data_IF_171505844546
#
_entry.id   IF_171505844546
#
_cell.length_a   1.000
_cell.length_b   1.000
_cell.length_c   1.000
_cell.angle_alpha   90.00
_cell.angle_beta   90.00
_cell.angle_gamma   90.00
#
_symmetry.space_group_name_H-M   'P 1'
#
loop_
_entity.id
_entity.type
_entity.pdbx_description
1 polymer ?
#
# COMPACT_ATOMS: atom_id res chain seq x y z
N UNK A 1 -24.46 -8.80 -29.67
CA UNK A 1 -25.21 -8.32 -30.80
C UNK A 1 -24.07 -6.56 -30.10
N UNK A 2 -22.81 -6.40 -30.67
CA UNK A 2 -22.36 -5.18 -30.45
C UNK A 2 -23.23 -4.07 -30.60
N UNK A 3 -23.02 -3.39 -29.90
CA UNK A 3 -23.88 -2.17 -30.04
C UNK A 3 -22.68 -1.24 -30.87
N UNK A 4 -23.54 -0.47 -31.62
CA UNK A 4 -22.76 0.89 -32.40
C UNK A 4 -21.95 1.53 -31.67
N UNK A 5 -22.46 1.49 -30.50
CA UNK A 5 -22.28 2.85 -29.14
C UNK A 5 -20.69 2.21 -28.66
N UNK A 6 -20.59 0.99 -28.67
CA UNK A 6 -19.45 0.33 -28.16
C UNK A 6 -18.07 1.17 -29.08
N UNK A 7 -18.60 0.54 -30.11
CA UNK A 7 -17.65 0.93 -31.45
C UNK A 7 -16.99 2.86 -30.89
N UNK A 8 -18.12 3.35 -30.71
CA UNK A 8 -17.97 4.66 -30.73
C UNK A 8 -16.94 5.22 -29.12
N UNK A 9 -17.57 4.37 -28.52
CA UNK A 9 -17.03 4.49 -27.04
C UNK A 9 -15.50 3.91 -26.91
N UNK A 10 -15.12 2.94 -27.88
CA UNK A 10 -13.96 2.59 -28.09
C UNK A 10 -12.82 3.27 -28.81
N UNK A 11 -13.66 3.86 -30.04
CA UNK A 11 -12.59 4.90 -30.97
C UNK A 11 -12.41 6.05 -29.84
N UNK A 12 -13.83 6.68 -28.99
CA UNK A 12 -13.61 7.61 -27.99
C UNK A 12 -11.71 7.66 -27.28
N UNK A 13 -12.00 6.30 -27.02
CA UNK A 13 -11.01 5.82 -25.36
C UNK A 13 -9.59 5.84 -25.88
N UNK A 14 -9.63 5.59 -27.40
CA UNK A 14 -8.52 5.62 -28.48
C UNK A 14 -7.69 6.92 -28.48
N UNK A 15 -8.88 7.85 -29.06
CA UNK A 15 -8.35 9.31 -29.37
C UNK A 15 -7.91 9.89 -28.24
N UNK A 16 -8.79 9.40 -26.66
CA UNK A 16 -8.69 9.70 -25.59
C UNK A 16 -6.81 9.93 -24.71
N UNK A 17 -6.53 8.59 -25.13
CA UNK A 17 -4.86 8.29 -24.97
C UNK A 17 -3.95 8.63 -25.84
N UNK A 18 -4.58 8.46 -27.04
CA UNK A 18 -3.50 8.63 -28.30
C UNK A 18 -3.18 9.82 -29.04
N UNK A 19 -4.26 10.84 -28.38
CA UNK A 19 -4.80 12.08 -29.38
C UNK A 19 -5.04 12.03 -30.50
N UNK A 20 -4.96 10.99 -31.18
CA UNK A 20 -5.35 10.34 -33.03
C UNK A 20 -6.10 8.73 -32.93
N UNK A 21 -6.70 8.58 -33.74
CA UNK A 21 -6.72 7.42 -34.19
C UNK A 21 -6.34 6.67 -35.35
N UNK A 22 -5.15 5.98 -34.96
CA UNK A 22 -4.59 5.43 -36.15
C UNK A 22 -5.83 4.20 -36.89
N UNK A 23 -4.99 4.01 -38.33
CA UNK A 23 -6.01 3.46 -39.38
C UNK A 23 -5.78 2.00 -39.05
N UNK A 24 -4.76 1.72 -38.38
CA UNK A 24 -4.32 0.23 -37.80
C UNK A 24 -5.98 0.07 -36.17
N UNK A 25 -5.61 0.85 -35.20
CA UNK A 25 -6.60 1.09 -34.89
C UNK A 25 -7.84 1.18 -34.74
N UNK A 26 -8.38 1.56 -36.04
CA UNK A 26 -10.00 1.43 -36.52
C UNK A 26 -9.63 0.16 -37.19
N UNK A 27 -9.14 -0.05 -37.75
CA UNK A 27 -9.19 -1.55 -38.59
C UNK A 27 -9.36 -2.77 -37.48
N UNK A 28 -8.77 -2.64 -36.40
CA UNK A 28 -8.89 -3.54 -35.24
C UNK A 28 -10.37 -3.39 -34.45
N UNK A 29 -11.03 -2.20 -34.48
CA UNK A 29 -12.00 -1.71 -33.67
C UNK A 29 -13.28 -2.07 -35.25
N UNK A 30 -13.40 -2.34 -36.27
CA UNK A 30 -14.44 -2.42 -37.15
C UNK A 30 -13.72 -4.15 -37.41
N UNK A 31 -13.06 -5.25 -37.36
CA UNK A 31 -12.82 -6.44 -37.50
C UNK A 31 -14.63 -7.24 -36.82
N UNK A 32 -14.86 -6.73 -36.10
CA UNK A 32 -16.13 -7.06 -35.38
C UNK A 32 -17.42 -6.63 -35.45
N UNK A 33 -17.74 -5.78 -36.86
CA UNK A 33 -18.73 -4.81 -37.21
C UNK A 33 -18.75 -4.72 -38.75
N UNK A 34 -19.73 -4.26 -39.37
CA UNK A 34 -19.88 -4.75 -40.67
C UNK A 34 -19.41 -3.50 -41.61
N UNK A 35 -19.01 -3.67 -42.54
CA UNK A 35 -18.13 -2.99 -43.18
C UNK A 35 -18.57 -1.78 -43.52
N UNK A 36 -19.17 -1.12 -43.83
CA UNK A 36 -19.82 0.01 -44.31
C UNK A 36 -20.25 1.15 -43.21
N UNK A 37 -19.80 0.32 -42.23
CA UNK A 37 -19.69 1.44 -40.74
C UNK A 37 -18.92 2.32 -41.04
N UNK A 38 -17.22 2.44 -41.43
CA UNK A 38 -16.57 3.03 -42.14
C UNK A 38 -16.83 4.06 -42.99
N UNK A 39 -17.79 4.04 -43.83
CA UNK A 39 -18.40 5.06 -45.05
C UNK A 39 -19.16 5.57 -44.38
N UNK A 40 -19.97 4.92 -43.51
CA UNK A 40 -21.08 5.61 -42.76
C UNK A 40 -20.95 6.83 -41.27
N UNK A 41 -19.16 6.36 -40.95
CA UNK A 41 -18.73 7.10 -39.96
C UNK A 41 -18.06 8.35 -40.31
N UNK A 42 -17.82 8.51 -41.98
CA UNK A 42 -16.79 9.34 -42.74
C UNK A 42 -18.48 10.36 -43.36
N UNK A 43 -19.46 9.92 -43.61
CA UNK A 43 -20.58 10.10 -44.75
C UNK A 43 -20.81 11.60 -43.21
N UNK A 44 -21.69 10.59 -42.16
CA UNK A 44 -21.91 11.38 -40.84
C UNK A 44 -21.00 12.51 -40.26
N UNK A 45 -19.83 12.75 -41.03
CA UNK A 45 -18.81 13.49 -40.34
C UNK A 45 -18.55 13.18 -38.72
N UNK A 46 -18.48 11.81 -38.09
CA UNK A 46 -18.31 11.71 -36.96
C UNK A 46 -16.74 11.56 -36.89
N UNK A 47 -16.25 11.10 -37.77
CA UNK A 47 -14.52 10.91 -38.23
C UNK A 47 -14.09 12.27 -39.22
N UNK A 48 -13.45 12.37 -38.70
CA UNK A 48 -12.32 13.43 -40.13
C UNK A 48 -10.82 12.79 -40.22
N UNK A 49 -10.52 12.64 -41.35
CA UNK A 49 -9.14 12.24 -41.76
C UNK A 49 -8.55 13.24 -41.89
N UNK A 50 -7.35 13.55 -41.48
CA UNK A 50 -6.19 14.01 -41.16
C UNK A 50 -4.55 13.03 -41.58
N UNK A 51 -4.15 13.44 -42.99
CA UNK A 51 -3.11 12.76 -43.66
C UNK A 51 -2.48 11.30 -43.35
N UNK A 52 -3.61 10.76 -42.89
CA UNK A 52 -3.37 8.97 -42.55
C UNK A 52 -4.32 8.87 -41.61
N UNK A 53 -4.35 9.42 -40.60
CA UNK A 53 -5.35 8.88 -39.67
C UNK A 53 -6.61 9.78 -39.19
N UNK A 54 -7.62 9.15 -37.95
CA UNK A 54 -8.72 10.00 -37.95
C UNK A 54 -8.78 10.53 -36.62
N UNK A 55 -9.43 11.35 -36.88
CA UNK A 55 -10.27 12.21 -35.66
C UNK A 55 -11.57 12.24 -35.51
N UNK A 56 -12.14 12.10 -34.07
CA UNK A 56 -13.41 13.00 -33.84
C UNK A 56 -13.86 14.21 -34.03
N UNK A 57 -14.56 14.31 -35.26
CA UNK A 57 -15.44 16.04 -35.74
C UNK A 57 -15.27 16.95 -34.56
N UNK A 58 -15.25 17.89 -34.04
CA UNK A 58 -15.09 18.34 -32.36
C UNK A 58 -16.69 18.46 -31.82
N UNK A 59 -17.82 18.96 -32.72
CA UNK A 59 -18.83 18.43 -32.07
C UNK A 59 -19.22 17.35 -31.18
N UNK A 60 -19.09 16.14 -31.82
CA UNK A 60 -18.97 14.86 -32.02
C UNK A 60 -18.32 14.53 -30.60
N UNK A 61 -17.41 14.81 -30.52
CA UNK A 61 -16.06 14.69 -29.43
C UNK A 61 -16.61 15.49 -28.24
N UNK A 62 -16.72 16.81 -28.46
CA UNK A 62 -17.56 17.11 -26.89
C UNK A 62 -19.15 16.74 -26.51
N UNK A 63 -19.54 16.06 -27.54
CA UNK A 63 -20.50 15.47 -26.99
C UNK A 63 -20.22 14.07 -26.08
N UNK A 64 -19.23 13.20 -26.38
CA UNK A 64 -18.89 12.43 -26.12
C UNK A 64 -18.06 12.46 -24.86
N UNK A 65 -17.06 13.13 -24.80
CA UNK A 65 -16.35 13.94 -23.40
C UNK A 65 -17.88 13.95 -22.63
N UNK A 66 -18.58 14.65 -22.77
CA UNK A 66 -20.16 15.16 -21.71
C UNK A 66 -20.52 13.91 -21.66
N UNK A 67 -21.13 13.05 -22.57
CA UNK A 67 -21.40 11.67 -22.08
C UNK A 67 -20.62 10.52 -20.81
N UNK A 68 -19.50 10.76 -21.52
CA UNK A 68 -18.30 9.91 -20.76
C UNK A 68 -17.65 10.33 -19.01
N UNK A 69 -18.26 11.84 -19.11
CA UNK A 69 -17.44 12.90 -17.93
C UNK A 69 -15.91 12.52 -18.07
N UNK A 70 -15.45 12.18 -19.55
CA UNK A 70 -13.97 12.20 -19.69
C UNK A 70 -13.62 13.05 -20.13
N UNK A 71 -13.17 14.03 -18.87
CA UNK A 71 -12.47 15.21 -19.92
C UNK A 71 -11.10 15.75 -19.44
N UNK A 72 -9.95 15.55 -20.36
CA UNK A 72 -8.49 15.58 -19.94
C UNK A 72 -8.65 17.08 -19.18
N UNK A 73 -7.61 16.95 -17.80
CA UNK A 73 -7.92 18.36 -17.34
C UNK A 73 -6.76 19.02 -17.56
N UNK A 74 -7.82 20.31 -18.38
CA UNK A 74 -6.91 21.38 -18.54
C UNK A 74 -5.49 22.10 -17.56
N UNK A 75 -4.85 22.32 -18.58
CA UNK A 75 -2.94 22.75 -17.56
C UNK A 75 -4.10 24.14 -16.99
N UNK A 76 -3.29 24.54 -15.66
CA UNK A 76 -3.33 25.96 -15.22
C UNK A 76 -3.11 26.64 -16.21
N UNK A 77 -1.83 27.13 -17.16
CA UNK A 77 -1.66 27.90 -17.86
C UNK A 77 -2.55 28.40 -18.70
N UNK A 78 -3.60 27.47 -19.01
CA UNK A 78 -4.75 27.70 -20.12
C UNK A 78 -5.79 28.27 -19.25
N UNK A 79 -6.04 28.10 -18.18
CA UNK A 79 -7.15 28.85 -17.15
C UNK A 79 -6.57 30.09 -16.70
N UNK A 80 -5.09 30.48 -16.87
CA UNK A 80 -4.71 31.71 -16.64
C UNK A 80 -5.49 32.51 -17.95
N UNK A 81 -5.02 31.81 -18.96
CA UNK A 81 -5.01 32.26 -20.15
C UNK A 81 -6.68 33.03 -20.75
N UNK A 82 -7.32 32.04 -19.71
CA UNK A 82 -9.12 32.35 -20.11
C UNK A 82 -9.07 33.86 -18.88
N UNK A 83 -8.11 33.69 -18.07
CA UNK A 83 -8.26 34.78 -16.77
C UNK A 83 -7.76 36.01 -17.79
N UNK A 84 -6.67 35.93 -18.33
CA UNK A 84 -6.23 37.15 -19.66
C UNK A 84 -6.79 37.56 -20.62
N UNK A 85 -7.05 36.80 -21.16
CA UNK A 85 -8.94 36.91 -22.08
C UNK A 85 -9.61 37.87 -21.55
N UNK A 86 -10.46 37.51 -20.39
CA UNK A 86 -11.52 37.97 -19.42
C UNK A 86 -11.03 39.41 -19.11
N UNK A 87 -9.77 39.76 -18.39
CA UNK A 87 -9.19 41.52 -17.99
C UNK A 87 -9.07 41.79 -19.69
N UNK A 88 -8.23 41.70 -20.68
CA UNK A 88 -8.15 42.34 -21.68
C UNK A 88 -9.39 42.80 -22.41
N UNK A 89 -10.52 41.97 -22.45
CA UNK A 89 -11.89 42.37 -22.94
C UNK A 89 -12.89 43.12 -22.27
N UNK A 90 -12.53 43.32 -20.48
CA UNK A 90 -13.17 43.78 -19.64
C UNK A 90 -12.09 45.41 -19.71
N UNK A 91 -10.84 45.54 -19.44
CA UNK A 91 -10.34 46.79 -20.38
C UNK A 91 -11.07 47.39 -21.29
N UNK A 92 -10.85 46.58 -22.37
CA UNK A 92 -11.96 47.22 -23.57
C UNK A 92 -12.95 47.45 -23.59
N UNK A 93 -13.93 47.12 -23.25
CA UNK A 93 -15.06 47.29 -22.79
C UNK A 93 -14.94 48.65 -21.49
N UNK A 94 -14.24 48.83 -20.88
CA UNK A 94 -13.99 49.79 -19.93
C UNK A 94 -13.40 51.16 -20.50
N UNK A 95 -12.38 50.98 -21.62
CA UNK A 95 -11.89 52.14 -22.56
C UNK A 95 -13.34 52.67 -23.49
N UNK A 96 -13.64 51.87 -24.22
CA UNK A 96 -14.53 51.92 -25.48
C UNK A 96 -15.73 51.81 -24.98
N UNK A 97 -16.63 52.95 -23.85
CA UNK A 97 -17.74 53.01 -23.38
C UNK A 97 -18.43 54.24 -24.07
N UNK A 98 -17.47 55.00 -24.73
CA UNK A 98 -17.63 56.54 -25.97
C UNK A 98 -17.67 55.35 -27.43
N UNK A 99 -17.13 54.45 -27.49
CA UNK A 99 -17.20 54.07 -28.92
C UNK A 99 -18.31 53.94 -29.57
N UNK A 100 -18.63 53.24 -30.71
CA UNK A 100 -19.78 52.74 -31.69
C UNK A 100 -19.93 51.71 -31.16
N UNK A 101 -21.57 51.59 -30.82
CA UNK A 101 -22.60 51.11 -29.83
C UNK A 101 -22.74 49.81 -30.60
N UNK A 102 -22.41 49.31 -31.61
CA UNK A 102 -22.22 47.98 -32.16
C UNK A 102 -21.25 47.35 -31.86
N UNK A 103 -20.01 47.98 -31.84
CA UNK A 103 -18.68 47.39 -31.10
C UNK A 103 -18.81 47.01 -29.92
N UNK A 104 -19.37 48.28 -28.67
CA UNK A 104 -19.73 47.70 -27.31
C UNK A 104 -20.44 46.43 -27.01
N UNK A 105 -21.57 46.34 -27.75
CA UNK A 105 -22.18 45.28 -27.73
C UNK A 105 -21.52 43.62 -27.96
N UNK A 106 -21.11 43.95 -29.27
CA UNK A 106 -19.82 42.68 -29.77
C UNK A 106 -19.12 42.03 -28.92
N UNK A 107 -18.26 43.36 -28.05
CA UNK A 107 -17.14 42.94 -27.27
C UNK A 107 -18.38 42.78 -25.95
N UNK A 108 -19.44 42.69 -25.39
CA UNK A 108 -20.06 42.58 -24.34
C UNK A 108 -20.73 40.82 -24.79
N UNK A 109 -20.67 40.58 -25.89
CA UNK A 109 -21.34 39.67 -26.20
C UNK A 109 -20.05 37.76 -25.69
N UNK A 110 -18.48 39.17 -26.49
CA UNK A 110 -17.89 37.84 -26.65
C UNK A 110 -17.09 37.99 -24.79
N UNK A 111 -17.12 38.72 -24.19
CA UNK A 111 -17.06 38.87 -22.86
C UNK A 111 -18.09 37.66 -22.37
N UNK A 112 -19.21 37.84 -22.16
CA UNK A 112 -20.38 36.51 -21.93
C UNK A 112 -19.95 35.11 -22.44
N UNK A 113 -19.33 34.77 -23.59
CA UNK A 113 -19.07 33.40 -24.34
C UNK A 113 -17.82 33.51 -23.64
N UNK A 114 -16.69 33.87 -23.31
CA UNK A 114 -15.72 33.97 -22.69
C UNK A 114 -16.21 33.71 -21.42
N UNK A 115 -16.45 34.18 -20.66
CA UNK A 115 -16.95 33.52 -19.29
C UNK A 115 -17.68 32.70 -19.06
N UNK A 116 -18.73 32.25 -19.95
CA UNK A 116 -19.12 30.99 -20.21
C UNK A 116 -18.05 29.47 -20.16
N UNK A 117 -17.19 29.81 -21.39
CA UNK A 117 -15.97 29.22 -21.82
C UNK A 117 -15.27 28.35 -20.49
N UNK A 118 -14.97 29.83 -19.62
CA UNK A 118 -13.97 30.06 -18.67
C UNK A 118 -15.18 28.41 -17.37
N UNK A 119 -16.25 28.89 -17.34
CA UNK A 119 -16.99 28.73 -16.31
C UNK A 119 -16.88 26.53 -16.42
N UNK A 120 -17.66 26.59 -18.08
CA UNK A 120 -17.93 24.86 -18.35
C UNK A 120 -16.30 24.31 -17.94
N UNK A 121 -14.86 24.99 -18.71
CA UNK A 121 -13.89 24.66 -18.38
C UNK A 121 -13.84 24.22 -16.88
N UNK A 122 -13.87 25.21 -16.01
CA UNK A 122 -13.86 24.92 -14.54
C UNK A 122 -14.61 23.69 -14.11
N UNK A 123 -15.82 23.82 -14.48
CA UNK A 123 -16.48 22.44 -13.83
C UNK A 123 -15.88 21.06 -14.33
N UNK A 124 -15.40 21.23 -15.74
CA UNK A 124 -15.19 19.90 -16.28
C UNK A 124 -14.30 19.34 -15.89
N UNK A 125 -13.18 20.51 -15.22
CA UNK A 125 -11.89 19.82 -14.73
C UNK A 125 -12.00 19.48 -13.68
N UNK A 126 -12.77 19.98 -12.54
CA UNK A 126 -12.97 19.93 -11.30
C UNK A 126 -14.02 18.34 -11.15
N UNK A 127 -14.63 18.28 -12.01
CA UNK A 127 -15.62 16.90 -12.40
C UNK A 127 -14.30 15.98 -12.48
N UNK A 128 -13.42 16.24 -13.58
CA UNK A 128 -12.54 14.93 -13.75
C UNK A 128 -11.48 14.78 -12.81
N UNK A 129 -11.06 15.79 -12.04
CA UNK A 129 -10.14 15.52 -10.93
C UNK A 129 -10.88 14.81 -9.83
N UNK A 130 -12.04 14.88 -9.59
CA UNK A 130 -13.06 14.06 -8.56
C UNK A 130 -13.12 12.96 -9.33
N UNK A 131 -13.23 12.61 -10.10
CA UNK A 131 -13.31 10.92 -10.74
C UNK A 131 -12.15 10.42 -11.03
N UNK A 132 -10.93 11.02 -11.24
CA UNK A 132 -9.91 10.30 -11.40
C UNK A 132 -8.95 9.53 -9.74
N UNK A 133 -9.55 11.10 -8.71
CA UNK A 133 -9.39 11.16 -7.62
C UNK A 133 -9.75 9.74 -6.78
N UNK A 134 -11.21 9.78 -7.44
CA UNK A 134 -11.74 8.59 -6.61
C UNK A 134 -11.51 6.87 -7.30
N UNK A 135 -11.17 7.11 -8.54
CA UNK A 135 -10.75 6.14 -9.09
C UNK A 135 -9.34 5.66 -8.58
N UNK A 136 -7.83 6.68 -8.15
CA UNK A 136 -7.36 6.08 -7.42
C UNK A 136 -7.91 5.81 -5.79
N UNK A 137 -8.59 6.49 -5.66
CA UNK A 137 -8.47 6.06 -4.29
C UNK A 137 -9.71 4.63 -3.91
N UNK A 138 -10.36 3.83 -4.77
CA UNK A 138 -10.67 3.04 -5.01
C UNK A 138 -9.81 1.24 -5.45
N UNK A 139 -8.51 2.12 -6.03
CA UNK A 139 -7.79 1.33 -6.45
C UNK A 139 -7.93 0.26 -7.65
N UNK A 140 -8.79 0.89 -8.38
CA UNK A 140 -9.44 -0.25 -9.08
C UNK A 140 -8.51 -0.75 -10.29
N UNK A 141 -7.73 0.05 -10.56
CA UNK A 141 -6.44 -0.45 -11.23
C UNK A 141 -5.55 -1.24 -10.87
N UNK A 142 -5.30 -1.66 -9.71
CA UNK A 142 -4.02 -2.41 -8.89
C UNK A 142 -3.25 -1.89 -8.90
N UNK A 143 -2.64 -0.79 -9.07
CA UNK A 143 -1.35 0.32 -9.23
C UNK A 143 -0.47 -0.32 -8.30
N UNK A 144 0.46 -0.07 -8.08
CA UNK A 144 1.66 0.18 -6.83
C UNK A 144 1.88 1.14 -6.26
N UNK A 145 1.77 1.20 -4.99
CA UNK A 145 1.15 2.10 -4.04
C UNK A 145 2.55 3.43 -4.62
N UNK A 146 3.14 2.82 -4.80
CA UNK A 146 4.42 4.48 -5.06
C UNK A 146 3.88 5.05 -6.13
N UNK A 147 3.60 4.57 -7.39
CA UNK A 147 2.66 4.91 -8.55
C UNK A 147 1.34 5.61 -7.98
N UNK A 148 0.78 5.29 -7.39
CA UNK A 148 -0.60 5.78 -6.80
C UNK A 148 0.00 7.11 -5.80
N UNK A 149 0.88 7.26 -4.96
CA UNK A 149 1.38 8.78 -4.78
C UNK A 149 1.63 9.46 -5.77
N UNK A 150 2.64 9.05 -6.09
CA UNK A 150 3.43 10.14 -7.84
C UNK A 150 1.95 10.55 -8.53
N UNK A 151 1.27 9.35 -8.62
CA UNK A 151 -0.02 10.46 -9.75
C UNK A 151 -0.76 11.25 -8.71
N UNK A 152 -0.65 10.90 -7.65
CA UNK A 152 -1.69 11.68 -6.69
C UNK A 152 -1.07 13.32 -6.13
N UNK A 153 0.23 12.68 -6.39
CA UNK A 153 0.93 14.05 -5.97
C UNK A 153 1.11 14.87 -7.12
N UNK A 154 1.26 14.00 -8.52
CA UNK A 154 0.76 15.10 -9.73
C UNK A 154 0.09 15.86 -9.77
N UNK A 155 -1.36 15.11 -10.04
CA UNK A 155 -2.34 15.96 -10.00
C UNK A 155 -2.68 17.10 -8.84
N UNK A 156 -2.21 16.56 -7.75
CA UNK A 156 -2.68 17.70 -6.54
C UNK A 156 -1.17 19.04 -6.88
N UNK A 157 0.16 18.87 -7.09
CA UNK A 157 1.01 20.19 -7.95
C UNK A 157 0.30 20.92 -8.91
N UNK A 158 0.05 20.14 -9.83
CA UNK A 158 -0.06 20.15 -11.03
C UNK A 158 -1.34 21.32 -11.48
N UNK A 159 -2.55 20.64 -10.35
CA UNK A 159 -3.82 20.72 -10.88
C UNK A 159 -4.84 21.24 -9.63
N UNK A 160 -5.02 20.84 -9.04
CA UNK A 160 -5.56 21.26 -7.65
C UNK A 160 -4.90 22.24 -6.99
N UNK A 161 -3.74 22.52 -6.81
CA UNK A 161 -3.51 23.45 -5.87
C UNK A 161 -3.14 25.24 -7.08
N UNK A 162 -2.98 25.06 -8.09
CA UNK A 162 -3.31 26.00 -8.82
C UNK A 162 -4.65 26.51 -9.05
N UNK A 163 -5.31 25.61 -9.29
CA UNK A 163 -6.50 25.72 -9.70
C UNK A 163 -7.40 26.84 -8.33
N UNK A 164 -7.41 25.88 -7.10
CA UNK A 164 -7.11 26.69 -5.87
C UNK A 164 -6.91 28.29 -5.62
N UNK A 165 -5.79 28.06 -6.06
CA UNK A 165 -4.87 29.85 -6.52
C UNK A 165 -5.70 30.47 -7.20
N UNK A 166 -6.30 30.15 -8.47
CA UNK A 166 -6.88 30.95 -9.05
C UNK A 166 -8.37 31.25 -9.20
N UNK A 167 -8.51 30.54 -8.15
CA UNK A 167 -10.68 30.25 -7.86
C UNK A 167 -10.56 30.97 -6.46
N UNK A 168 -8.98 31.57 -5.66
CA UNK A 168 -9.11 31.89 -4.11
C UNK A 168 -9.86 33.18 -4.16
N UNK A 169 -11.20 33.74 -3.36
CA UNK A 169 -11.50 34.46 -2.92
C UNK A 169 -10.32 35.41 -2.20
N UNK A 170 -9.54 35.27 -1.34
CA UNK A 170 -8.81 35.78 -0.61
C UNK A 170 -7.39 36.28 -1.53
N UNK A 171 -7.04 36.15 -2.58
CA UNK A 171 -5.95 36.53 -3.53
C UNK A 171 -6.50 37.69 -4.25
N UNK A 172 -5.93 39.16 -4.50
CA UNK A 172 -6.63 39.90 -5.26
C UNK A 172 -5.85 40.18 -6.94
N UNK A 173 -5.18 39.49 -7.23
CA UNK A 173 -5.26 38.79 -8.77
C UNK A 173 -5.49 37.60 -8.99
N UNK A 174 -6.97 36.91 -7.84
CA UNK A 174 -7.81 35.38 -8.80
C UNK A 174 -8.66 36.22 -9.84
N UNK A 175 -9.14 35.13 -11.00
CA UNK A 175 -9.83 35.08 -11.99
C UNK A 175 -11.41 35.61 -11.08
N UNK A 176 -11.25 34.75 -9.98
CA UNK A 176 -12.66 35.34 -9.15
C UNK A 176 -13.16 36.56 -8.70
N UNK A 177 -11.99 37.44 -8.57
CA UNK A 177 -11.81 39.03 -7.98
C UNK A 177 -12.52 39.33 -9.02
N UNK A 178 -11.86 39.54 -10.07
CA UNK A 178 -11.83 40.17 -11.65
C UNK A 178 -13.50 39.75 -11.77
N UNK A 179 -13.96 38.61 -11.64
CA UNK A 179 -15.58 38.37 -12.08
C UNK A 179 -15.92 39.14 -11.43
N UNK A 180 -15.87 39.41 -10.17
CA UNK A 180 -16.31 40.28 -8.95
C UNK A 180 -16.33 41.73 -9.32
N UNK A 181 -15.17 42.08 -9.86
CA UNK A 181 -14.96 44.08 -10.79
C UNK A 181 -15.84 43.73 -11.44
N UNK A 182 -15.88 43.01 -12.62
CA UNK A 182 -16.81 42.74 -13.94
C UNK A 182 -18.29 42.59 -13.10
N UNK A 183 -18.82 42.19 -12.44
CA UNK A 183 -19.89 42.22 -12.02
C UNK A 183 -20.42 43.39 -11.34
N UNK A 184 -19.56 44.39 -10.16
CA UNK A 184 -19.93 45.36 -10.09
C UNK A 184 -20.06 46.65 -11.22
N UNK A 185 -19.08 46.41 -11.98
CA UNK A 185 -18.80 47.37 -13.31
C UNK A 185 -20.43 47.59 -13.85
N UNK A 186 -21.01 45.83 -14.43
CA UNK A 186 -22.40 45.70 -14.77
C UNK A 186 -23.88 46.11 -14.07
N UNK A 187 -23.32 46.05 -12.68
CA UNK A 187 -24.67 46.36 -11.96
C UNK A 187 -24.87 47.80 -11.70
N UNK A 188 -23.58 48.56 -11.93
CA UNK A 188 -23.86 49.98 -12.03
C UNK A 188 -23.97 50.61 -13.37
N UNK A 189 -23.66 49.43 -14.65
CA UNK A 189 -24.22 50.31 -15.49
C UNK A 189 -25.62 49.39 -16.05
N UNK A 190 -26.33 48.65 -15.59
CA UNK A 190 -27.99 48.11 -15.94
C UNK A 190 -28.41 49.61 -15.58
N UNK A 191 -28.05 50.54 -14.30
CA UNK A 191 -28.63 51.40 -14.09
C UNK A 191 -28.57 52.47 -14.74
N UNK A 192 -28.17 52.60 -16.27
CA UNK A 192 -27.67 53.56 -16.65
C UNK A 192 -28.54 53.93 -17.90
N UNK A 193 -29.02 54.97 -18.22
CA UNK A 193 -30.65 55.00 -18.96
C UNK A 193 -30.12 55.56 -20.66
N UNK A 194 -28.99 55.81 -21.01
CA UNK A 194 -28.59 56.06 -21.97
C UNK A 194 -28.90 55.40 -23.11
N UNK A 195 -29.01 54.06 -23.40
CA UNK A 195 -29.30 53.16 -24.33
C UNK A 195 -30.38 51.84 -23.94
N UNK A 196 -31.66 51.46 -24.50
CA UNK A 196 -32.30 50.48 -23.62
C UNK A 196 -31.43 48.84 -23.79
N UNK A 197 -30.68 49.17 -25.19
CA UNK A 197 -30.26 47.52 -26.15
C UNK A 197 -28.74 47.69 -25.03
N UNK A 198 -28.20 47.94 -24.97
CA UNK A 198 -27.23 48.04 -24.09
C UNK A 198 -27.50 47.92 -22.60
N UNK A 199 -28.77 47.98 -21.82
CA UNK A 199 -28.92 47.76 -20.49
C UNK A 199 -29.23 46.09 -20.48
N UNK A 200 -30.09 46.37 -21.55
CA UNK A 200 -31.17 44.53 -21.91
C UNK A 200 -29.59 43.29 -21.85
N UNK A 201 -28.19 43.71 -22.48
CA UNK A 201 -27.05 43.07 -22.41
C UNK A 201 -26.53 42.98 -21.43
N UNK A 202 -26.12 44.17 -20.27
CA UNK A 202 -25.13 44.76 -19.47
C UNK A 202 -26.22 43.27 -18.49
N UNK A 203 -27.74 43.13 -18.49
CA UNK A 203 -28.83 42.65 -17.56
C UNK A 203 -28.26 41.72 -17.76
N UNK A 204 -27.98 41.08 -19.04
CA UNK A 204 -28.15 39.31 -19.34
C UNK A 204 -26.71 39.01 -18.68
N UNK A 205 -25.77 40.26 -18.88
CA UNK A 205 -24.33 39.59 -18.41
C UNK A 205 -24.08 39.51 -16.68
N UNK A 206 -24.80 40.60 -16.03
CA UNK A 206 -24.92 40.50 -14.59
C UNK A 206 -25.78 39.11 -13.90
N UNK A 207 -26.86 38.65 -14.90
CA UNK A 207 -27.00 37.33 -14.37
C UNK A 207 -26.64 36.30 -14.85
N UNK A 208 -25.73 36.10 -15.90
CA UNK A 208 -25.09 35.29 -15.83
C UNK A 208 -23.54 35.29 -14.95
N UNK A 209 -23.07 36.47 -14.87
CA UNK A 209 -22.06 36.35 -13.63
C UNK A 209 -22.61 36.07 -12.34
N UNK A 210 -23.95 36.25 -11.43
CA UNK A 210 -24.15 35.68 -10.82
C UNK A 210 -24.42 34.37 -11.09
N UNK A 211 -24.91 33.65 -11.84
CA UNK A 211 -24.84 32.29 -11.64
C UNK A 211 -23.80 31.58 -11.51
N UNK A 212 -22.55 31.99 -12.40
CA UNK A 212 -21.14 31.76 -12.51
C UNK A 212 -20.41 32.00 -10.82
N UNK A 213 -20.76 33.16 -10.41
CA UNK A 213 -20.07 33.11 -9.32
C UNK A 213 -20.20 32.41 -7.90
N UNK A 214 -22.35 31.81 -8.34
CA UNK A 214 -22.21 30.19 -7.67
C UNK A 214 -21.84 29.14 -7.58
N UNK A 215 -21.91 28.85 -9.37
CA UNK A 215 -21.30 27.42 -9.37
C UNK A 215 -19.34 27.59 -9.56
N UNK A 216 -19.09 28.69 -9.63
CA UNK A 216 -17.62 28.77 -9.60
C UNK A 216 -17.50 28.65 -7.26
N UNK A 217 -18.27 29.13 -6.59
CA UNK A 217 -18.19 28.64 -5.12
C UNK A 217 -18.37 27.13 -5.12
N UNK A 218 -19.44 26.80 -5.42
CA UNK A 218 -19.81 25.36 -5.27
C UNK A 218 -18.77 24.23 -5.80
N UNK A 219 -18.05 24.84 -6.74
CA UNK A 219 -16.68 24.00 -7.36
C UNK A 219 -15.68 24.58 -6.13
N UNK A 220 -15.53 25.14 -6.18
CA UNK A 220 -14.25 25.89 -4.84
C UNK A 220 -14.55 24.74 -3.32
N UNK A 221 -15.69 24.93 -3.16
CA UNK A 221 -16.10 24.66 -1.69
C UNK A 221 -16.32 22.96 -2.18
N UNK A 222 -16.41 22.11 -3.35
CA UNK A 222 -16.04 20.84 -3.70
C UNK A 222 -14.42 20.48 -3.66
N UNK A 223 -13.50 21.36 -4.22
CA UNK A 223 -11.92 21.23 -4.28
C UNK A 223 -11.66 21.05 -2.69
N UNK A 224 -11.86 21.69 -1.90
CA UNK A 224 -11.53 22.22 -0.91
C UNK A 224 -11.96 21.27 0.07
N UNK A 225 -13.37 20.22 0.19
CA UNK A 225 -14.11 19.44 0.61
C UNK A 225 -13.84 18.12 0.54
N UNK A 226 -13.37 17.86 -0.61
CA UNK A 226 -12.96 16.69 -1.41
C UNK A 226 -12.06 16.41 -1.18
N UNK A 227 -11.06 16.68 -2.39
CA UNK A 227 -9.98 17.25 -2.64
C UNK A 227 -8.60 17.47 -1.68
N UNK A 228 -8.73 18.45 -1.14
CA UNK A 228 -7.84 18.56 -0.04
C UNK A 228 -7.63 17.61 1.31
N UNK A 229 -8.85 17.09 1.70
CA UNK A 229 -8.85 15.80 3.03
C UNK A 229 -8.48 14.27 2.18
N UNK A 230 -8.84 14.61 0.56
CA UNK A 230 -7.80 13.18 0.13
C UNK A 230 -6.24 13.42 0.05
N UNK A 231 -6.13 14.58 -0.13
CA UNK A 231 -4.42 15.32 -0.32
C UNK A 231 -4.31 14.65 0.71
N UNK A 232 -4.23 15.32 2.05
CA UNK A 232 -4.28 14.92 3.61
C UNK A 232 -3.77 13.49 4.38
N UNK A 233 -4.66 12.81 3.61
CA UNK A 233 -5.13 11.57 3.72
C UNK A 233 -3.43 10.82 2.89
N UNK A 234 -3.79 10.75 1.52
CA UNK A 234 -2.46 10.33 0.33
C UNK A 234 -1.03 10.72 1.28
N UNK A 235 -0.91 11.89 1.83
CA UNK A 235 0.19 12.56 2.55
C UNK A 235 0.68 11.63 3.73
N UNK A 236 -0.56 11.53 4.87
CA UNK A 236 0.22 10.73 5.66
C UNK A 236 -0.05 9.34 5.46
N UNK A 237 -0.99 8.65 4.47
CA UNK A 237 -0.02 7.04 3.98
C UNK A 237 1.19 7.01 3.75
N UNK A 238 1.63 8.21 2.86
CA UNK A 238 2.66 8.28 2.45
C UNK A 238 3.67 8.69 3.55
N UNK A 239 3.51 9.16 4.72
CA UNK A 239 4.72 9.15 5.90
C UNK A 239 4.63 7.74 6.37
N UNK A 240 3.20 7.65 6.70
CA UNK A 240 3.07 6.25 7.30
C UNK A 240 4.26 4.85 7.08
N UNK A 241 3.99 4.90 5.28
CA UNK A 241 4.80 4.17 4.13
C UNK A 241 6.37 4.33 4.41
N UNK A 242 6.80 5.78 4.64
CA UNK A 242 8.06 5.75 4.80
C UNK A 242 8.70 6.10 6.02
N UNK A 243 8.03 6.18 7.18
CA UNK A 243 8.03 5.24 8.64
C UNK A 243 8.44 3.91 8.70
N UNK A 244 7.55 3.04 7.96
CA UNK A 244 7.24 1.72 7.77
C UNK A 244 8.83 1.46 6.85
N UNK A 245 9.14 1.50 5.94
CA UNK A 245 10.27 1.38 5.60
C UNK A 245 11.77 1.71 6.23
N UNK A 246 11.46 2.91 6.72
CA UNK A 246 12.38 3.41 7.48
C UNK A 246 13.08 2.47 8.97
N UNK A 247 11.60 2.12 9.22
CA UNK A 247 11.59 0.92 10.67
C UNK A 247 12.30 -0.31 10.38
N UNK A 248 11.79 -0.55 9.03
CA UNK A 248 12.32 -1.96 8.69
C UNK A 248 13.82 -1.75 7.78
N UNK A 249 14.04 -1.10 7.19
CA UNK A 249 15.36 -0.62 6.59
C UNK A 249 16.65 -0.50 7.85
N UNK A 250 16.12 0.19 8.73
CA UNK A 250 17.03 0.53 9.91
C UNK A 250 16.46 -0.33 11.07
N UNK A 251 16.26 -1.85 10.67
CA UNK A 251 15.61 -2.72 11.74
C UNK A 251 16.90 -3.31 12.96
N UNK A 252 17.35 -2.07 13.41
CA UNK A 252 18.33 -1.91 14.71
C UNK A 252 18.07 -0.97 15.68
N UNK A 253 17.45 -0.01 15.08
CA UNK A 253 16.68 1.40 16.44
C UNK A 253 15.75 1.30 17.51
N UNK A 254 15.42 -0.38 17.47
CA UNK A 254 15.02 -1.10 18.54
C UNK A 254 15.79 -1.81 19.80
N UNK A 255 17.34 -1.76 19.11
CA UNK A 255 18.21 -2.60 20.00
C UNK A 255 18.82 -1.59 20.63
N UNK A 256 18.70 0.14 20.32
CA UNK A 256 19.28 0.91 21.32
C UNK A 256 18.12 1.60 22.14
N UNK A 257 17.23 1.68 22.14
CA UNK A 257 16.12 1.78 22.58
C UNK A 257 15.21 0.14 23.52
N UNK A 258 16.02 0.22 25.26
CA UNK A 258 15.52 -0.09 26.16
C UNK A 258 14.12 -0.14 26.16
N UNK A 259 13.16 -1.09 25.76
CA UNK A 259 12.06 -0.75 25.82
C UNK A 259 11.72 -0.36 27.37
N UNK A 260 10.46 0.17 27.49
CA UNK A 260 10.25 1.13 29.26
C UNK A 260 10.15 -0.50 30.00
N UNK A 261 10.63 -0.75 31.00
CA UNK A 261 10.52 -1.88 31.89
C UNK A 261 8.71 -2.05 32.10
N UNK A 262 8.15 -2.57 31.34
CA UNK A 262 6.70 -3.36 31.65
C UNK A 262 6.28 -3.75 33.37
N UNK A 263 5.95 -2.52 34.32
CA UNK A 263 6.48 -3.58 35.97
C UNK A 263 4.95 -4.15 36.00
N UNK A 264 4.68 -4.89 34.84
CA UNK A 264 3.57 -5.85 35.22
C UNK A 264 4.09 -7.37 34.39
N UNK A 265 4.42 -8.45 35.00
CA UNK A 265 4.81 -9.40 34.62
C UNK A 265 3.60 -9.91 34.58
N UNK A 266 3.84 -10.11 32.88
CA UNK A 266 2.29 -11.51 32.16
C UNK A 266 0.99 -11.29 32.67
N UNK A 267 0.03 -10.43 32.00
CA UNK A 267 -1.08 -10.32 32.48
C UNK A 267 -1.38 -12.00 32.42
N UNK A 268 -1.98 -12.66 33.72
CA UNK A 268 -2.43 -13.89 33.64
C UNK A 268 -3.43 -13.75 32.73
N UNK A 269 -3.72 -14.64 31.54
CA UNK A 269 -4.52 -14.81 31.18
C UNK A 269 -6.21 -14.61 31.32
N UNK A 270 -6.50 -14.04 31.06
CA UNK A 270 -8.04 -13.86 31.81
C UNK A 270 -8.93 -14.75 30.54
N UNK A 271 -8.77 -15.86 30.29
CA UNK A 271 -9.15 -16.74 29.47
C UNK A 271 -9.79 -17.93 30.96
N UNK A 272 -10.80 -18.38 30.97
CA UNK A 272 -11.43 -19.09 31.54
C UNK A 272 -10.44 -20.72 30.95
N UNK A 273 -10.16 -21.50 32.16
CA UNK A 273 -9.04 -22.61 31.36
C UNK A 273 -10.33 -23.65 30.52
N UNK A 274 -11.85 -23.45 31.02
CA UNK A 274 -12.38 -23.93 30.01
C UNK A 274 -12.62 -23.42 28.23
N UNK A 275 -12.47 -22.48 28.61
CA UNK A 275 -12.50 -21.59 27.03
C UNK A 275 -11.49 -22.37 26.33
N UNK A 276 -9.92 -22.49 27.10
CA UNK A 276 -8.99 -23.11 26.42
C UNK A 276 -8.66 -24.57 26.08
N UNK A 277 -9.07 -25.38 26.86
CA UNK A 277 -9.85 -26.74 27.31
C UNK A 277 -10.60 -26.93 25.66
N UNK A 278 -11.54 -26.33 25.72
CA UNK A 278 -13.35 -26.61 24.61
C UNK A 278 -11.87 -25.97 23.13
N UNK A 279 -11.62 -25.09 23.25
CA UNK A 279 -10.32 -24.37 21.79
C UNK A 279 -9.38 -25.03 21.58
N UNK A 280 -8.65 -25.92 22.36
CA UNK A 280 -7.57 -27.10 22.37
C UNK A 280 -8.18 -28.27 21.89
N UNK A 281 -9.18 -28.77 22.60
CA UNK A 281 -9.84 -29.96 21.72
C UNK A 281 -10.60 -30.13 20.30
N UNK A 282 -10.85 -29.18 20.09
CA UNK A 282 -11.72 -28.21 18.89
C UNK A 282 -10.20 -28.19 17.82
N UNK A 283 -9.86 -27.43 17.99
CA UNK A 283 -8.15 -27.88 17.07
C UNK A 283 -7.52 -29.16 16.91
N UNK A 284 -7.76 -29.76 18.02
CA UNK A 284 -7.01 -31.51 17.85
C UNK A 284 -8.11 -32.09 16.56
N UNK A 285 -9.66 -31.60 16.84
CA UNK A 285 -10.01 -32.75 16.46
C UNK A 285 -9.98 -32.11 14.67
N UNK A 286 -9.77 -31.01 14.34
CA UNK A 286 -9.35 -30.30 13.40
C UNK A 286 -7.88 -30.33 12.50
N UNK A 287 -6.99 -31.14 13.62
CA UNK A 287 -5.16 -31.37 12.84
C UNK A 287 -5.58 -32.38 12.42
N UNK A 288 -6.06 -32.50 11.36
CA UNK A 288 -5.81 -33.87 10.15
C UNK A 288 -3.97 -33.84 10.65
N UNK A 289 -3.84 -35.38 11.45
CA UNK A 289 -2.66 -35.74 11.40
C UNK A 289 -2.84 -36.68 10.24
N UNK A 290 -2.21 -36.23 9.32
CA UNK A 290 -1.57 -37.13 8.06
C UNK A 290 -1.49 -38.75 8.64
N UNK A 291 -1.80 -39.78 8.66
CA UNK A 291 -1.12 -40.98 8.94
C UNK A 291 -0.18 -40.99 8.06
N UNK A 292 1.30 -40.79 8.84
CA UNK A 292 2.46 -41.32 9.02
C UNK A 292 2.43 -43.04 8.75
N UNK A 293 2.18 -43.36 7.64
CA UNK A 293 2.88 -44.64 7.64
C UNK A 293 4.06 -45.17 7.69
N UNK A 294 4.73 -44.73 8.78
CA UNK A 294 6.04 -45.08 8.94
C UNK A 294 5.94 -46.38 8.34
N UNK A 295 6.76 -46.85 7.57
CA UNK A 295 7.35 -48.27 6.74
C UNK A 295 8.24 -48.22 8.08
N UNK A 296 8.18 -49.66 8.67
CA UNK A 296 9.47 -49.42 9.57
C UNK A 296 10.41 -50.23 8.86
N UNK A 297 11.56 -49.28 8.13
CA UNK A 297 12.90 -49.58 8.08
C UNK A 297 13.09 -49.64 9.56
N UNK A 298 13.28 -51.44 10.28
CA UNK A 298 14.19 -51.15 11.45
C UNK A 298 15.62 -50.75 11.21
N UNK A 299 15.95 -49.56 11.47
CA UNK A 299 17.13 -49.18 12.30
C UNK A 299 16.65 -49.22 13.90
N UNK A 300 17.68 -50.12 13.80
CA UNK A 300 17.96 -50.63 15.13
C UNK A 300 19.11 -49.41 15.82
N UNK A 301 18.20 -48.30 16.06
CA UNK A 301 18.76 -47.49 17.25
C UNK A 301 19.32 -48.26 18.07
N UNK A 302 20.53 -48.88 18.45
CA UNK A 302 21.40 -49.52 19.61
C UNK A 302 21.28 -48.12 20.58
N UNK A 303 20.25 -47.91 21.03
CA UNK A 303 20.47 -47.01 21.94
C UNK A 303 20.97 -48.16 23.20
N UNK A 304 22.23 -47.53 23.85
CA UNK A 304 22.36 -48.10 24.82
C UNK A 304 21.62 -47.67 26.36
N UNK A 305 21.32 -48.78 26.90
CA UNK A 305 19.94 -49.35 27.87
C UNK A 305 20.58 -49.25 29.15
N UNK A 306 20.69 -48.85 30.46
CA UNK A 306 21.60 -48.79 31.61
C UNK A 306 20.75 -50.07 32.27
N UNK A 307 21.21 -50.94 32.00
CA UNK A 307 20.91 -51.92 32.96
C UNK A 307 21.56 -52.37 34.62
N UNK A 308 21.45 -51.81 35.50
CA UNK A 308 22.14 -51.52 36.61
C UNK A 308 22.21 -53.06 37.63
N UNK A 309 21.26 -53.56 37.56
CA UNK A 309 21.93 -55.48 38.08
C UNK A 309 22.84 -56.26 37.15
N UNK A 310 22.79 -55.88 35.80
CA UNK A 310 23.88 -56.84 35.18
C UNK A 310 25.06 -56.10 35.37
N UNK A 311 25.12 -54.79 35.72
CA UNK A 311 26.72 -54.16 35.76
C UNK A 311 26.74 -54.26 37.37
N UNK A 312 25.77 -54.41 38.54
CA UNK A 312 26.18 -54.92 39.53
C UNK A 312 26.72 -56.33 39.84
N UNK A 313 26.33 -57.33 39.25
CA UNK A 313 26.49 -58.58 39.07
C UNK A 313 28.18 -58.41 38.65
N UNK A 314 28.55 -58.02 37.28
CA UNK A 314 29.74 -57.61 36.83
C UNK A 314 30.63 -56.98 37.91
N UNK A 315 30.06 -56.12 38.79
CA UNK A 315 31.37 -55.60 39.28
C UNK A 315 31.24 -56.47 40.59
N UNK A 316 30.69 -57.34 41.16
CA UNK A 316 31.08 -58.08 42.32
C UNK A 316 31.72 -59.44 42.05
N UNK A 317 31.49 -60.01 40.54
CA UNK A 317 32.66 -60.72 40.24
C UNK A 317 34.32 -60.14 40.03
N UNK A 318 34.56 -59.17 39.78
CA UNK A 318 35.65 -58.73 39.76
C UNK A 318 36.11 -57.71 40.79
N UNK A 319 35.66 -57.94 41.84
CA UNK A 319 35.78 -57.74 43.66
C UNK A 319 37.37 -58.17 43.85
N UNK A 320 38.50 -57.78 44.35
CA UNK A 320 38.51 -56.14 44.42
C UNK A 320 38.67 -55.29 43.25
N UNK A 321 38.33 -54.25 43.22
CA UNK A 321 39.05 -53.54 41.86
C UNK A 321 39.35 -51.72 42.55
N UNK A 322 40.68 -52.21 41.92
CA UNK A 322 41.87 -50.87 42.31
C UNK A 322 41.35 -49.58 41.68
N UNK A 323 40.75 -49.74 40.68
CA UNK A 323 40.64 -48.51 39.60
C UNK A 323 39.21 -48.41 39.16
N UNK A 324 38.72 -47.74 39.89
CA UNK A 324 36.90 -48.26 39.74
C UNK A 324 36.39 -47.23 38.21
N UNK A 325 36.78 -45.66 37.87
CA UNK A 325 36.54 -45.66 37.11
C UNK A 325 36.98 -46.16 35.74
N UNK A 326 38.06 -46.68 35.88
CA UNK A 326 38.97 -47.21 34.97
C UNK A 326 38.42 -48.43 34.16
N UNK A 327 37.79 -49.52 35.70
CA UNK A 327 36.83 -50.43 35.18
C UNK A 327 35.03 -49.84 34.86
N UNK A 328 34.71 -49.21 35.21
CA UNK A 328 33.47 -48.14 34.41
C UNK A 328 33.65 -47.80 32.19
N UNK A 329 34.81 -47.41 32.89
CA UNK A 329 35.41 -47.47 31.05
C UNK A 329 35.39 -48.57 30.16
N UNK A 330 36.00 -49.19 30.98
CA UNK A 330 36.16 -50.48 30.36
C UNK A 330 34.51 -51.64 30.10
N UNK A 331 34.48 -51.63 30.82
CA UNK A 331 33.11 -52.39 31.34
C UNK A 331 31.67 -51.30 30.12
N UNK A 332 31.97 -50.21 29.88
CA UNK A 332 30.85 -49.48 28.58
C UNK A 332 31.50 -49.87 27.59
N UNK A 333 32.86 -49.56 26.86
CA UNK A 333 33.55 -50.07 25.63
C UNK A 333 33.35 -51.54 25.25
N UNK A 334 33.39 -52.55 26.32
CA UNK A 334 32.73 -53.65 26.24
C UNK A 334 31.38 -53.92 24.92
N UNK A 335 30.46 -52.96 25.26
CA UNK A 335 29.27 -53.17 24.87
C UNK A 335 28.51 -52.15 23.82
N UNK A 336 29.53 -50.98 24.00
CA UNK A 336 28.90 -49.43 23.11
C UNK A 336 30.48 -48.73 22.92
N UNK A 337 30.75 -49.08 21.62
CA UNK A 337 32.32 -48.03 20.93
C UNK A 337 32.47 -46.54 21.23
N UNK A 338 31.20 -46.08 21.38
CA UNK A 338 30.87 -44.61 21.08
C UNK A 338 30.22 -43.99 22.61
N UNK A 339 30.86 -44.78 23.95
CA UNK A 339 30.36 -44.28 24.96
C UNK A 339 29.95 -42.37 25.46
N UNK A 340 28.68 -42.00 25.80
CA UNK A 340 28.23 -40.77 26.51
C UNK A 340 28.76 -40.70 27.75
N UNK A 341 29.58 -39.61 28.16
CA UNK A 341 29.48 -39.02 29.12
C UNK A 341 28.50 -39.55 30.45
N UNK A 342 27.17 -39.76 29.77
CA UNK A 342 26.29 -39.98 30.59
C UNK A 342 26.09 -41.12 30.72
N UNK A 343 26.10 -41.93 29.89
CA UNK A 343 26.54 -43.14 30.13
C UNK A 343 27.38 -44.11 30.97
N UNK A 344 28.80 -42.67 31.31
CA UNK A 344 30.13 -43.22 32.39
C UNK A 344 29.18 -42.69 33.82
N UNK A 345 28.38 -41.60 33.76
CA UNK A 345 27.83 -41.42 35.07
C UNK A 345 26.87 -42.50 35.68
N UNK A 346 26.31 -42.75 34.87
CA UNK A 346 24.92 -43.66 35.05
C UNK A 346 25.78 -44.81 35.90
N UNK A 347 26.60 -45.56 35.42
CA UNK A 347 27.41 -47.05 36.04
C UNK A 347 28.53 -46.19 37.02
N UNK A 348 28.57 -44.73 36.99
CA UNK A 348 29.57 -44.56 38.21
C UNK A 348 28.59 -44.67 39.33
N UNK A 349 26.97 -44.43 39.42
CA UNK A 349 26.10 -44.37 39.88
C UNK A 349 25.90 -45.91 41.08
N UNK A 350 27.20 -46.78 40.70
CA UNK A 350 27.13 -48.09 41.56
C UNK A 350 27.80 -47.77 43.20
N UNK A 351 29.09 -46.54 42.95
CA UNK A 351 30.12 -46.01 43.65
C UNK A 351 28.93 -45.66 44.94
N UNK A 352 27.83 -45.46 44.71
CA UNK A 352 26.61 -45.10 45.46
C UNK A 352 25.67 -46.20 46.35
N UNK A 353 25.62 -47.45 46.62
CA UNK A 353 25.16 -48.01 47.14
C UNK A 353 25.87 -48.83 48.14
N UNK A 354 24.82 -49.17 49.05
CA UNK A 354 25.20 -49.37 50.32
C UNK A 354 26.35 -50.24 50.67
N UNK A 355 26.36 -51.58 49.54
CA UNK A 355 26.98 -52.81 49.58
C UNK A 355 28.61 -52.45 49.60
N UNK A 356 29.26 -51.35 49.13
CA UNK A 356 30.59 -51.30 48.81
C UNK A 356 31.61 -50.26 49.39
N UNK A 357 32.64 -51.07 49.67
CA UNK A 357 33.54 -50.02 50.71
C UNK A 357 34.28 -49.43 49.43
N UNK A 358 34.79 -47.68 49.90
CA UNK A 358 35.29 -47.20 48.50
C UNK A 358 36.02 -46.36 49.60
N UNK A 359 37.38 -46.45 48.94
CA UNK A 359 38.69 -46.08 49.73
C UNK A 359 39.53 -45.24 48.76
N UNK A 360 40.09 -44.17 48.73
CA UNK A 360 40.64 -43.53 47.63
C UNK A 360 41.69 -43.56 48.21
N UNK A 361 42.84 -44.05 46.92
CA UNK A 361 44.09 -44.59 46.82
C UNK A 361 44.93 -43.01 47.58
N UNK A 362 45.77 -42.95 48.02
CA UNK A 362 46.67 -42.07 49.60
C UNK A 362 47.57 -41.52 48.50
N UNK A 363 47.88 -42.16 47.66
CA UNK A 363 49.40 -41.97 46.16
C UNK A 363 49.06 -40.92 45.68
N UNK A 364 47.97 -40.07 45.68
CA UNK A 364 48.02 -38.68 44.42
C UNK A 364 47.81 -38.91 43.01
N UNK A 365 47.80 -40.35 42.60
CA UNK A 365 47.88 -40.03 40.87
C UNK A 365 46.01 -40.02 40.50
N UNK A 366 46.02 -38.92 40.13
CA UNK A 366 44.74 -39.04 38.93
C UNK A 366 44.67 -39.90 37.99
N UNK A 367 43.51 -40.23 37.84
CA UNK A 367 43.51 -40.91 36.45
C UNK A 367 42.70 -39.98 35.47
N UNK A 368 43.06 -39.75 34.01
CA UNK A 368 42.02 -39.17 33.23
C UNK A 368 41.05 -40.40 32.57
N UNK A 369 39.81 -39.77 31.92
CA UNK A 369 39.20 -40.55 31.38
C UNK A 369 38.87 -39.58 30.28
N UNK A 370 38.62 -40.55 28.59
CA UNK A 370 38.78 -39.64 27.78
C UNK A 370 37.38 -39.95 26.45
N UNK A 371 36.92 -38.64 26.02
CA UNK A 371 36.09 -39.34 24.91
C UNK A 371 36.79 -38.43 23.84
N UNK A 372 36.05 -38.64 22.70
CA UNK A 372 35.93 -37.73 21.23
C UNK A 372 35.95 -36.31 21.70
N UNK A 373 35.24 -35.78 22.84
CA UNK A 373 34.74 -34.18 23.40
C UNK A 373 35.33 -33.53 23.76
N UNK A 374 35.74 -34.66 25.37
CA UNK A 374 36.73 -34.04 26.43
C UNK A 374 37.34 -35.25 27.50
N UNK A 375 38.00 -34.70 28.20
CA UNK A 375 38.90 -35.01 29.01
C UNK A 375 38.54 -34.88 30.96
N UNK A 376 37.66 -36.39 31.42
CA UNK A 376 38.05 -36.08 32.58
C UNK A 376 39.35 -36.45 33.65
N UNK A 377 39.28 -35.62 34.59
CA UNK A 377 40.30 -35.88 35.57
C UNK A 377 39.66 -36.54 36.96
N UNK A 378 39.94 -37.48 37.55
CA UNK A 378 39.28 -38.04 38.51
C UNK A 378 40.43 -38.99 39.34
N UNK A 379 40.47 -39.00 40.69
CA UNK A 379 41.05 -39.58 41.90
C UNK A 379 40.61 -41.00 42.12
N UNK A 380 41.76 -41.79 41.85
CA UNK A 380 42.17 -43.33 42.05
C UNK A 380 40.89 -43.66 43.05
N UNK A 381 40.02 -44.49 42.45
CA UNK A 381 39.10 -45.27 43.69
C UNK A 381 39.08 -46.72 43.64
N UNK A 382 39.56 -46.95 45.39
CA UNK A 382 39.83 -48.63 45.22
C UNK A 382 38.23 -49.19 45.90
N UNK A 383 37.56 -49.89 44.97
CA UNK A 383 36.47 -50.63 45.93
C UNK A 383 36.44 -51.99 46.46
N UNK A 384 36.10 -52.46 47.47
CA UNK A 384 35.91 -53.65 48.47
C UNK A 384 34.38 -53.68 48.50
N UNK A 385 33.79 -54.70 48.80
CA UNK A 385 32.86 -55.79 49.21
C UNK A 385 33.10 -55.29 50.93
N UNK A 386 31.28 -54.96 50.99
CA UNK A 386 31.42 -54.34 52.64
C UNK A 386 31.25 -56.14 53.14
N UNK A 387 32.20 -56.24 53.93
CA UNK A 387 31.92 -57.70 54.33
C UNK A 387 30.65 -57.30 55.55
N UNK A 388 29.36 -58.12 55.70
CA UNK A 388 28.52 -58.02 56.66
C UNK A 388 29.54 -58.22 57.92
N UNK A 389 29.07 -57.33 58.64
CA UNK A 389 29.33 -57.18 60.19
C UNK A 389 27.99 -58.12 60.31
N UNK A 390 27.49 -59.40 60.28
CA UNK A 390 26.76 -59.84 61.33
C UNK A 390 26.50 -59.74 62.81
N UNK A 391 25.72 -59.02 63.49
CA UNK A 391 25.52 -59.07 64.77
C UNK A 391 26.13 -57.51 65.81
#
# INVERSE_FOLDING_TARGET
>A
MASHYNLLRDLFDIQVKNDIITKESLNICLENYDKNIREQLTEHQILIEQNDDFAFNEPYFVLFEFIHQQFKPLLPEEIEHFGQAIRTLFLKIKEGINDDKNILLERIEALSNQIKKFTNAVVNNTKSLLTESKELKANNKKIDYQEKIHKARYLIENYISPLNTILDVNHSQSIYNELLNVSQFTNVKRFDYADESIRREFEKLYHLLRQVAKDLNLQSVTLTNELLPLIERIKTESQYLRGFHFYLTNGNCYKEIEPPHIFVTTRDNIYNRFVYENTKEYFEQFQHEEEVIVIEDSEQTNDWLFDKSKYKETLNQNLPVEDFFKWCEKSIKEEYEDFSFDNFFMVTSLLFEDDYEVSVSKDGKNISVSNENSELIMPKLTIKKQENVSR
#
